data_IF_967849439570
#
_entry.id   IF_967849439570
#
_cell.length_a   1.000
_cell.length_b   1.000
_cell.length_c   1.000
_cell.angle_alpha   90.00
_cell.angle_beta   90.00
_cell.angle_gamma   90.00
#
_symmetry.space_group_name_H-M   'P 1'
#
loop_
_entity.id
_entity.type
_entity.pdbx_description
1 polymer ?
#
# COMPACT_ATOMS: atom_id res chain seq x y z
N UNK A 1 -42.92 17.68 11.19
CA UNK A 1 -41.76 17.65 10.89
C UNK A 1 -40.44 18.14 11.23
N UNK A 2 -40.41 18.48 12.37
CA UNK A 2 -38.72 18.91 12.94
C UNK A 2 -37.88 17.29 13.39
N UNK A 3 -38.72 16.14 13.57
CA UNK A 3 -37.84 14.66 13.72
C UNK A 3 -37.28 14.27 12.72
N UNK A 4 -37.43 14.73 10.91
CA UNK A 4 -36.72 14.41 10.12
C UNK A 4 -35.75 15.10 10.02
N UNK A 5 -35.48 16.29 10.12
CA UNK A 5 -33.85 17.03 10.11
C UNK A 5 -32.70 16.14 11.09
N UNK A 6 -33.27 16.00 12.35
CA UNK A 6 -32.36 15.42 13.20
C UNK A 6 -31.58 13.72 12.86
N UNK A 7 -32.34 13.18 11.61
CA UNK A 7 -31.87 12.22 11.56
C UNK A 7 -31.26 11.95 10.38
N UNK A 8 -31.00 12.89 9.56
CA UNK A 8 -30.24 13.21 7.93
C UNK A 8 -28.77 13.85 8.47
N UNK A 9 -28.89 14.56 9.80
CA UNK A 9 -27.47 14.82 10.22
C UNK A 9 -26.69 13.52 11.18
N UNK A 10 -26.81 12.43 11.24
CA UNK A 10 -25.98 11.49 11.61
C UNK A 10 -25.66 10.43 10.55
N UNK A 11 -25.68 10.83 8.63
CA UNK A 11 -25.18 10.46 7.87
C UNK A 11 -23.77 10.77 7.20
N UNK A 12 -23.29 11.48 8.34
CA UNK A 12 -21.77 12.39 7.52
C UNK A 12 -20.69 12.19 8.60
N UNK A 13 -20.42 11.15 9.10
CA UNK A 13 -19.26 10.99 9.43
C UNK A 13 -18.10 10.64 8.27
N UNK A 14 -17.58 11.59 7.98
CA UNK A 14 -15.77 11.26 6.98
C UNK A 14 -15.34 10.09 7.34
N UNK A 15 -14.89 8.85 6.98
CA UNK A 15 -14.60 7.90 7.12
C UNK A 15 -13.23 8.53 6.60
N UNK A 16 -12.13 9.15 7.66
CA UNK A 16 -11.24 9.24 7.12
C UNK A 16 -9.98 8.20 6.91
N UNK A 17 -9.99 7.20 6.00
CA UNK A 17 -9.64 6.31 5.35
C UNK A 17 -9.86 5.90 4.05
N UNK A 18 -8.49 5.14 3.52
CA UNK A 18 -8.32 4.84 1.97
C UNK A 18 -8.88 3.44 1.77
N UNK A 19 -9.56 3.17 0.20
CA UNK A 19 -9.13 1.92 0.10
C UNK A 19 -8.12 1.26 -0.49
N UNK A 20 -7.55 -0.21 -0.16
CA UNK A 20 -6.71 -1.08 -0.80
C UNK A 20 -6.90 -1.97 -1.38
N UNK A 21 -6.02 -2.16 -2.44
CA UNK A 21 -6.16 -3.90 -3.09
C UNK A 21 -5.65 -4.90 -1.56
N UNK A 22 -5.90 -6.11 -1.23
CA UNK A 22 -5.62 -7.00 -0.30
C UNK A 22 -5.10 -8.60 -1.16
N UNK A 23 -3.95 -9.04 -1.13
CA UNK A 23 -3.77 -10.31 -1.62
C UNK A 23 -2.50 -10.78 -0.49
N UNK A 24 -2.65 -12.31 -0.53
CA UNK A 24 -1.76 -13.19 0.05
C UNK A 24 -1.72 -14.02 -0.45
N UNK A 25 -0.67 -15.07 -0.65
CA UNK A 25 -0.79 -16.54 -1.05
C UNK A 25 -1.16 -17.83 -0.26
N UNK A 26 -1.45 -17.50 0.94
CA UNK A 26 -2.56 -18.21 1.77
C UNK A 26 -4.00 -17.96 1.42
N UNK A 27 -4.45 -16.74 1.22
CA UNK A 27 -5.96 -16.46 0.80
C UNK A 27 -6.32 -16.71 -1.25
N UNK A 28 -5.16 -16.31 -1.79
CA UNK A 28 -5.27 -16.11 -3.33
C UNK A 28 -6.05 -15.39 -3.98
N UNK A 29 -6.70 -14.39 -2.71
CA UNK A 29 -7.90 -13.96 -3.55
C UNK A 29 -7.86 -11.87 -3.84
N UNK A 30 -8.07 -11.70 -4.60
CA UNK A 30 -7.92 -10.07 -4.66
C UNK A 30 -8.89 -10.16 -3.70
N UNK A 31 -9.03 -8.88 -2.68
CA UNK A 31 -9.83 -8.03 -2.19
C UNK A 31 -9.89 -6.50 -2.08
N UNK A 32 -11.13 -6.07 -2.11
CA UNK A 32 -10.80 -4.42 -1.56
C UNK A 32 -10.65 -4.36 -0.34
N UNK A 33 -9.42 -3.95 0.69
CA UNK A 33 -9.41 -3.51 2.10
C UNK A 33 -10.15 -2.20 2.04
N UNK A 34 -10.77 -2.24 3.11
CA UNK A 34 -11.41 -0.16 3.75
C UNK A 34 -11.05 0.00 4.42
N UNK A 35 -11.09 1.80 4.69
CA UNK A 35 -10.35 2.20 5.91
C UNK A 35 -9.29 2.00 6.66
N UNK A 36 -8.37 1.87 5.69
CA UNK A 36 -7.20 1.66 5.71
C UNK A 36 -6.57 2.89 5.85
N UNK A 37 -5.15 3.42 6.61
CA UNK A 37 -4.95 4.80 6.57
C UNK A 37 -3.30 4.98 5.64
N UNK A 38 -2.88 3.92 4.94
CA UNK A 38 -1.99 3.76 3.84
C UNK A 38 -2.18 2.21 3.34
N UNK A 39 -2.21 2.07 2.37
CA UNK A 39 -1.65 0.76 1.53
C UNK A 39 -0.51 0.41 1.44
N UNK A 40 -0.34 -0.77 1.24
CA UNK A 40 1.14 -1.73 1.59
C UNK A 40 1.53 -2.57 0.00
N UNK A 41 2.45 -2.69 -0.49
CA UNK A 41 2.98 -3.51 -1.28
C UNK A 41 4.06 -4.15 -0.78
N UNK A 42 4.28 -5.64 -0.57
CA UNK A 42 5.35 -6.21 -0.57
C UNK A 42 5.98 -7.05 -1.49
N UNK A 43 6.98 -7.12 -2.31
CA UNK A 43 7.54 -8.11 -2.94
C UNK A 43 9.20 -8.91 -2.48
N UNK A 44 8.90 -10.43 -2.34
CA UNK A 44 9.79 -10.98 -1.84
C UNK A 44 10.71 -11.40 -3.21
N UNK A 45 12.31 -11.20 -3.22
CA UNK A 45 13.11 -10.92 -4.31
C UNK A 45 13.08 -12.59 -4.75
N UNK A 46 13.42 -13.50 -3.63
CA UNK A 46 13.48 -14.41 -4.02
C UNK A 46 12.40 -15.58 -4.80
N UNK A 47 11.53 -15.34 -4.77
CA UNK A 47 10.32 -16.14 -5.84
C UNK A 47 9.49 -15.03 -6.72
N UNK A 48 9.68 -13.83 -5.98
CA UNK A 48 9.27 -12.64 -7.09
C UNK A 48 8.00 -12.56 -6.77
N UNK A 49 6.68 -13.67 -5.34
CA UNK A 49 5.87 -13.35 -5.21
C UNK A 49 5.60 -11.65 -4.56
N UNK A 50 4.60 -11.49 -4.65
CA UNK A 50 3.64 -9.66 -3.81
C UNK A 50 2.71 -10.25 -3.12
N UNK A 51 2.33 -9.43 -1.78
CA UNK A 51 1.43 -9.51 -1.01
C UNK A 51 1.07 -7.73 -0.49
N UNK A 52 -0.43 -7.89 -1.22
CA UNK A 52 -0.88 -6.12 -0.88
C UNK A 52 -1.65 -6.21 0.19
N UNK A 53 -1.97 -4.92 0.93
CA UNK A 53 -2.82 -4.75 1.74
C UNK A 53 -2.97 -3.60 2.05
N UNK A 54 -3.22 -2.75 3.43
CA UNK A 54 -3.00 -1.67 3.79
C UNK A 54 -2.69 -1.82 5.42
N UNK A 55 -2.45 -0.76 5.96
CA UNK A 55 -2.39 -0.40 7.53
C UNK A 55 -3.15 0.51 8.28
N UNK A 56 -3.68 0.18 9.19
CA UNK A 56 -4.82 1.33 9.98
C UNK A 56 -4.03 1.66 11.09
N UNK A 57 -2.42 1.57 11.68
CA UNK A 57 -1.92 2.37 12.10
C UNK A 57 -1.52 3.96 11.40
N UNK A 58 -1.21 4.99 12.46
CA UNK A 58 -1.29 6.19 11.96
C UNK A 58 0.54 6.28 11.20
N UNK A 59 1.21 6.31 10.18
CA UNK A 59 1.84 6.47 9.24
C UNK A 59 3.27 6.65 9.94
N UNK A 60 2.90 7.61 10.64
CA UNK A 60 4.39 7.96 11.81
C UNK A 60 4.72 7.14 13.14
N UNK A 61 3.72 6.11 12.69
CA UNK A 61 4.36 5.06 14.22
C UNK A 61 4.47 3.30 13.28
N UNK A 62 4.88 3.82 12.28
CA UNK A 62 5.27 2.79 11.10
C UNK A 62 6.73 2.93 11.13
N UNK A 63 7.77 2.27 11.62
CA UNK A 63 9.11 2.90 11.30
C UNK A 63 10.13 2.74 9.73
N UNK A 64 9.05 1.92 9.07
CA UNK A 64 9.81 1.71 7.65
C UNK A 64 9.03 3.15 6.82
N UNK A 65 8.13 3.28 7.36
CA UNK A 65 7.57 4.66 6.62
C UNK A 65 8.57 5.72 6.98
N UNK A 66 8.36 6.28 8.38
CA UNK A 66 9.01 7.48 9.32
C UNK A 66 10.63 7.43 8.57
N UNK A 67 11.28 6.39 8.01
CA UNK A 67 12.65 6.43 7.78
C UNK A 67 12.53 6.39 6.28
N UNK A 68 11.62 6.26 5.61
CA UNK A 68 11.62 6.31 3.95
C UNK A 68 12.14 7.36 3.82
N UNK A 69 13.21 7.79 2.53
CA UNK A 69 13.86 8.98 2.25
C UNK A 69 12.23 9.80 0.70
N UNK A 70 12.51 10.70 1.29
CA UNK A 70 11.24 11.85 0.76
C UNK A 70 11.40 11.90 -1.15
N UNK A 71 9.96 11.21 -1.37
CA UNK A 71 9.34 11.48 -2.73
C UNK A 71 10.55 9.53 -3.21
N UNK A 72 10.59 9.10 -2.47
CA UNK A 72 10.59 7.50 -2.72
C UNK A 72 9.05 6.75 -1.99
N UNK A 73 8.23 5.77 -2.33
CA UNK A 73 7.62 4.97 -2.08
C UNK A 73 7.60 3.38 -1.81
N UNK A 74 8.85 3.08 -2.56
CA UNK A 74 9.08 1.80 -2.00
C UNK A 74 10.68 1.76 -1.83
N UNK A 75 11.49 0.70 -0.72
CA UNK A 75 12.91 0.78 -0.12
C UNK A 75 12.94 -1.09 0.11
N UNK A 76 13.92 -1.13 -0.80
CA UNK A 76 14.52 -2.61 -0.86
C UNK A 76 14.76 -3.12 1.04
N UNK A 77 14.56 -3.94 1.78
CA UNK A 77 14.90 -3.99 3.35
C UNK A 77 15.57 -5.59 3.07
N UNK A 78 16.54 -5.79 3.45
CA UNK A 78 17.26 -7.65 3.77
C UNK A 78 16.71 -7.56 5.33
N UNK A 79 15.82 -8.77 5.23
CA UNK A 79 15.52 -8.84 6.62
C UNK A 79 15.83 -10.10 7.08
N UNK A 80 16.45 -9.88 7.92
CA UNK A 80 17.49 -11.00 8.88
C UNK A 80 16.09 -11.85 9.86
N UNK A 81 16.55 -13.25 9.44
CA UNK A 81 15.77 -14.17 10.05
C UNK A 81 16.82 -14.59 11.27
N UNK A 82 15.89 -14.28 12.54
CA UNK A 82 16.63 -14.74 14.09
C UNK A 82 15.94 -16.48 14.25
N UNK A 83 15.59 -16.80 13.51
CA UNK A 83 14.90 -18.51 13.88
C UNK A 83 15.29 -19.93 13.17
N UNK A 84 16.20 -19.16 12.24
CA UNK A 84 17.09 -20.45 11.08
C UNK A 84 16.24 -20.47 9.45
N UNK A 85 15.09 -19.60 9.40
CA UNK A 85 15.19 -19.08 8.32
C UNK A 85 16.08 -18.13 7.25
N UNK A 86 16.15 -18.85 6.25
CA UNK A 86 16.95 -17.79 5.07
C UNK A 86 16.30 -16.68 5.23
N UNK A 87 17.79 -15.50 5.16
CA UNK A 87 17.09 -14.19 5.25
C UNK A 87 17.05 -13.59 3.95
N UNK A 88 15.86 -12.94 3.72
CA UNK A 88 15.02 -12.20 2.34
C UNK A 88 15.62 -10.90 2.23
N UNK A 89 15.64 -10.59 0.64
CA UNK A 89 15.46 -9.52 0.64
C UNK A 89 13.63 -9.00 -0.27
N UNK A 90 13.60 -7.79 0.82
CA UNK A 90 12.01 -7.22 0.33
C UNK A 90 11.45 -5.79 -0.30
N UNK A 91 11.13 -5.71 -0.99
CA UNK A 91 10.73 -4.63 -1.23
C UNK A 91 9.59 -4.26 -0.59
N UNK A 92 9.63 -3.00 -0.01
CA UNK A 92 8.42 -2.75 0.96
C UNK A 92 7.68 -1.33 0.53
N UNK A 93 6.50 -1.36 -0.28
CA UNK A 93 6.59 -0.13 -0.57
C UNK A 93 5.20 0.58 0.22
N UNK A 94 4.78 1.52 0.04
CA UNK A 94 4.02 2.65 0.86
C UNK A 94 3.03 3.44 0.16
N UNK A 95 1.92 3.66 -0.21
CA UNK A 95 1.44 4.42 -0.66
C UNK A 95 -0.18 5.11 0.23
N UNK A 96 -0.57 6.22 -0.23
CA UNK A 96 -1.51 7.31 0.38
C UNK A 96 -3.10 7.54 -0.08
N UNK A 97 -2.84 7.09 -1.47
CA UNK A 97 -3.96 7.40 -2.33
C UNK A 97 -4.90 6.24 -2.34
N UNK A 98 -6.80 6.24 -2.53
CA UNK A 98 -7.12 4.97 -2.86
C UNK A 98 -6.71 4.25 -4.08
N UNK A 99 -6.62 3.19 -3.36
CA UNK A 99 -6.19 1.64 -4.41
C UNK A 99 -5.05 2.31 -5.55
N UNK A 100 -3.98 3.01 -4.73
CA UNK A 100 -2.26 3.06 -4.94
C UNK A 100 -1.76 2.16 -5.26
N UNK A 101 -1.93 0.78 -4.61
CA UNK A 101 -0.83 -0.50 -4.35
C UNK A 101 -1.72 -1.69 -5.77
N UNK A 102 -1.86 -0.94 -6.94
CA UNK A 102 -2.30 -1.99 -7.85
C UNK A 102 -1.33 -3.12 -7.68
N UNK A 103 -2.04 -4.17 -8.12
CA UNK A 103 -1.05 -5.92 -7.65
C UNK A 103 0.04 -6.04 -9.17
N UNK A 104 0.35 -5.20 -9.53
CA UNK A 104 1.49 -5.62 -10.24
C UNK A 104 2.57 -6.75 -9.93
N UNK A 105 2.45 -7.35 -10.80
CA UNK A 105 3.39 -9.02 -11.24
C UNK A 105 4.61 -8.15 -11.00
N UNK A 106 5.49 -9.25 -10.50
CA UNK A 106 6.99 -9.15 -10.17
C UNK A 106 7.64 -8.35 -11.36
N UNK A 107 7.60 -8.88 -12.45
CA UNK A 107 7.98 -8.31 -13.72
C UNK A 107 7.62 -7.20 -14.21
N UNK A 108 6.75 -6.82 -13.80
CA UNK A 108 6.27 -5.09 -13.86
C UNK A 108 6.21 -4.51 -12.83
N UNK A 109 6.42 -4.57 -11.75
CA UNK A 109 7.19 -4.10 -10.41
C UNK A 109 8.47 -3.53 -10.74
N UNK A 110 9.36 -4.86 -11.60
CA UNK A 110 10.79 -4.55 -12.05
C UNK A 110 10.95 -3.74 -13.44
N UNK A 111 10.18 -3.96 -14.09
CA UNK A 111 10.16 -2.89 -15.21
C UNK A 111 9.83 -1.65 -15.13
N UNK A 112 9.26 -1.16 -14.22
CA UNK A 112 8.74 0.05 -13.76
C UNK A 112 9.70 0.53 -12.97
N UNK A 113 10.72 -0.28 -12.63
CA UNK A 113 12.17 0.40 -11.84
C UNK A 113 11.54 0.32 -10.36
N UNK A 114 11.41 -0.31 -9.93
CA UNK A 114 10.80 -0.77 -8.26
C UNK A 114 9.82 0.48 -7.69
N UNK A 115 8.82 0.96 -8.36
CA UNK A 115 7.77 2.09 -7.64
C UNK A 115 6.61 1.70 -8.09
N UNK A 116 5.28 1.59 -7.75
CA UNK A 116 4.06 1.97 -7.40
C UNK A 116 3.26 2.90 -7.90
N UNK A 117 4.35 4.56 -8.17
CA UNK A 117 3.90 5.70 -8.89
C UNK A 117 3.39 5.16 -9.96
N UNK A 118 2.56 6.46 -10.30
CA UNK A 118 2.01 6.82 -11.79
C UNK A 118 3.13 6.99 -13.02
N UNK A 119 3.49 5.78 -13.76
CA UNK A 119 4.06 6.12 -14.99
C UNK A 119 3.27 7.20 -16.16
N UNK A 120 3.45 8.39 -15.91
CA UNK A 120 2.40 9.51 -17.26
C UNK A 120 3.63 9.09 -18.32
N UNK A 121 2.79 8.64 -19.36
CA UNK A 121 3.73 8.92 -20.48
C UNK A 121 4.41 10.30 -20.49
N UNK A 122 5.56 10.46 -21.02
CA UNK A 122 6.41 11.64 -21.07
C UNK A 122 5.16 12.69 -22.18
N UNK A 123 4.76 13.52 -21.38
CA UNK A 123 3.62 14.46 -22.07
C UNK A 123 2.70 15.63 -21.33
N UNK A 124 2.66 15.13 -19.97
CA UNK A 124 2.43 15.87 -18.97
C UNK A 124 3.26 16.28 -17.69
N UNK A 125 4.01 17.34 -18.25
CA UNK A 125 4.82 17.99 -17.17
C UNK A 125 3.62 19.01 -16.81
N UNK A 126 3.18 19.14 -15.71
CA UNK A 126 2.70 20.41 -15.85
C UNK A 126 3.29 21.58 -15.23
N UNK A 127 3.91 22.51 -16.30
CA UNK A 127 4.28 23.74 -16.08
C UNK A 127 3.56 24.59 -14.46
#
# INVERSE_FOLDING_TARGET
MSRLIFLLLLSTTPSFGISCYGYNDYQEVVETLHHRKFCTAVYEVSDGTGAFGGGERHPSRVPNIVNMTKGNDCVMQHVQSNLGIPSSDMWLCYCYTEMCNYPFTWKEFVSRGYTLKPTYAAGFEKK
#
